data_IF_165972421625
#
_entry.id   IF_165972421625
#
_cell.length_a   1.000
_cell.length_b   1.000
_cell.length_c   1.000
_cell.angle_alpha   90.00
_cell.angle_beta   90.00
_cell.angle_gamma   90.00
#
_symmetry.space_group_name_H-M   'P 1'
#
loop_
_entity.id
_entity.type
_entity.pdbx_description
1 polymer ?
#
# COMPACT_ATOMS: atom_id res chain seq x y z
N UNK A 1 -0.76 67.38 71.84
CA UNK A 1 -0.45 66.75 70.48
C UNK A 1 0.76 66.49 70.26
N UNK A 2 1.34 65.16 70.02
CA UNK A 2 1.19 64.29 69.38
C UNK A 2 1.29 64.51 68.05
N UNK A 3 2.09 63.95 67.33
CA UNK A 3 2.60 63.35 66.32
C UNK A 3 4.10 63.93 66.05
N UNK A 4 5.09 63.01 65.65
CA UNK A 4 5.86 61.56 65.95
C UNK A 4 6.73 61.69 64.93
N UNK A 5 7.92 61.19 65.12
CA UNK A 5 9.18 61.13 63.97
C UNK A 5 8.83 60.09 62.78
N UNK A 6 10.04 60.16 61.89
CA UNK A 6 10.75 59.62 61.06
C UNK A 6 10.35 57.97 59.86
N UNK A 7 10.93 59.25 58.51
CA UNK A 7 11.66 57.81 58.02
C UNK A 7 11.09 56.70 57.62
N UNK A 8 11.27 56.09 56.50
CA UNK A 8 11.00 55.31 55.00
C UNK A 8 10.05 54.67 54.38
N UNK A 9 10.12 54.43 53.44
CA UNK A 9 11.00 53.75 52.43
C UNK A 9 10.64 54.03 51.00
N UNK A 10 11.45 53.97 49.93
CA UNK A 10 11.69 52.51 49.03
C UNK A 10 10.89 52.25 47.60
N UNK A 11 10.98 53.23 46.66
CA UNK A 11 10.75 52.64 45.84
C UNK A 11 9.93 50.96 45.70
N UNK A 12 8.81 50.95 44.94
CA UNK A 12 8.18 49.53 44.24
C UNK A 12 8.32 49.83 42.87
N UNK A 13 9.50 49.16 42.89
CA UNK A 13 9.72 48.04 41.66
C UNK A 13 8.65 48.11 40.67
N UNK A 14 9.37 48.21 39.03
CA UNK A 14 8.35 47.57 38.01
C UNK A 14 8.43 46.51 38.23
N UNK A 15 7.16 46.23 38.09
CA UNK A 15 6.72 44.92 38.08
C UNK A 15 7.31 44.01 36.49
N UNK A 16 8.22 43.34 37.27
CA UNK A 16 9.04 42.64 35.91
C UNK A 16 7.91 41.66 35.40
N UNK A 17 7.81 41.65 34.25
CA UNK A 17 6.86 41.00 33.54
C UNK A 17 7.99 39.94 32.68
N UNK A 18 7.77 38.34 33.99
CA UNK A 18 8.58 37.40 33.21
C UNK A 18 8.26 37.12 31.60
N UNK A 19 8.46 37.81 30.61
CA UNK A 19 8.82 37.13 29.56
C UNK A 19 9.31 35.78 29.27
N UNK A 20 8.53 34.91 29.31
CA UNK A 20 9.00 33.41 29.15
C UNK A 20 9.81 33.40 28.16
N UNK A 21 11.17 33.73 27.93
CA UNK A 21 12.15 33.44 26.77
C UNK A 21 12.07 31.92 26.61
N UNK A 22 11.04 31.84 25.75
CA UNK A 22 11.19 30.70 24.36
C UNK A 22 12.46 30.51 23.95
N UNK A 23 13.39 29.50 24.23
CA UNK A 23 14.48 29.65 23.73
C UNK A 23 14.32 29.75 22.07
N UNK A 24 14.62 30.58 21.13
CA UNK A 24 14.68 31.02 19.74
C UNK A 24 15.84 30.55 18.98
N UNK A 25 16.20 29.23 19.44
CA UNK A 25 17.07 28.38 19.41
C UNK A 25 16.35 28.03 17.71
N UNK A 26 17.26 29.16 16.42
CA UNK A 26 16.80 28.52 14.83
C UNK A 26 16.52 26.86 14.64
N UNK A 27 15.28 26.76 13.98
CA UNK A 27 15.71 25.55 13.55
C UNK A 27 16.39 24.80 12.55
N UNK A 28 17.46 24.04 12.86
CA UNK A 28 18.60 23.91 11.97
C UNK A 28 17.67 23.34 10.50
N UNK A 29 18.18 23.92 9.47
CA UNK A 29 17.97 23.13 7.79
C UNK A 29 17.67 22.11 8.01
N UNK A 30 18.83 21.10 8.24
CA UNK A 30 18.41 19.87 8.41
C UNK A 30 17.24 19.54 8.73
N UNK A 31 17.20 19.82 10.38
CA UNK A 31 15.91 19.28 10.59
C UNK A 31 14.40 20.01 9.75
N UNK A 32 14.43 21.01 9.39
CA UNK A 32 13.42 21.85 8.52
C UNK A 32 12.95 21.00 7.21
N UNK A 33 14.16 20.61 6.58
CA UNK A 33 14.45 19.68 5.46
C UNK A 33 14.14 18.24 5.66
N UNK A 34 14.65 17.42 6.89
CA UNK A 34 14.00 16.02 7.22
C UNK A 34 12.23 16.28 7.34
N UNK A 35 11.79 17.19 8.02
CA UNK A 35 10.53 17.43 8.35
C UNK A 35 9.23 17.63 6.91
N UNK A 36 9.98 18.15 6.32
CA UNK A 36 9.32 18.50 4.83
C UNK A 36 9.46 17.44 4.00
N UNK A 37 10.43 16.24 3.69
CA UNK A 37 10.48 15.40 3.40
C UNK A 37 9.74 14.35 3.95
N UNK A 38 9.28 14.14 5.00
CA UNK A 38 8.76 13.71 5.92
C UNK A 38 6.86 13.85 5.79
N UNK A 39 6.61 14.83 5.44
CA UNK A 39 5.40 15.56 5.32
C UNK A 39 4.94 14.81 4.03
N UNK A 40 6.34 15.18 2.67
CA UNK A 40 5.55 15.38 1.55
C UNK A 40 5.56 13.70 1.04
N UNK A 41 6.56 12.61 1.97
CA UNK A 41 6.16 11.52 1.51
C UNK A 41 5.03 10.88 2.75
N UNK A 42 4.79 11.03 3.46
CA UNK A 42 3.68 10.94 4.24
C UNK A 42 2.31 10.75 3.45
N UNK A 43 2.26 12.55 3.43
CA UNK A 43 0.93 12.80 2.17
C UNK A 43 0.88 11.75 0.54
N UNK A 44 2.07 12.21 0.25
CA UNK A 44 2.16 10.84 -0.90
C UNK A 44 1.70 9.53 -1.01
N UNK A 45 2.34 8.89 0.36
CA UNK A 45 2.13 7.42 0.82
C UNK A 45 0.53 7.69 1.36
N UNK A 46 -0.25 8.27 1.79
CA UNK A 46 -1.75 8.58 2.29
C UNK A 46 -2.74 8.70 0.72
N UNK A 47 -1.94 9.40 -0.12
CA UNK A 47 -2.85 9.74 -1.37
C UNK A 47 -2.64 8.52 -2.13
N UNK A 48 -1.74 7.62 -2.26
CA UNK A 48 -1.19 6.48 -3.00
C UNK A 48 -2.20 5.86 -2.05
N UNK A 49 -2.21 5.51 -0.59
CA UNK A 49 -3.48 4.56 -0.33
C UNK A 49 -5.05 4.76 -0.63
N UNK A 50 -5.03 5.91 -0.37
CA UNK A 50 -6.73 6.09 -1.20
C UNK A 50 -6.45 5.86 -2.53
N UNK A 51 -6.18 6.04 -3.40
CA UNK A 51 -6.30 5.83 -5.27
C UNK A 51 -6.32 4.64 -5.34
N UNK A 52 -5.86 3.23 -4.45
CA UNK A 52 -5.01 2.10 -4.54
C UNK A 52 -5.85 1.43 -3.79
N UNK A 53 -7.02 2.18 -2.86
CA UNK A 53 -7.91 1.20 -2.27
C UNK A 53 -8.80 0.25 -2.61
N UNK A 54 -9.19 0.77 -3.80
CA UNK A 54 -10.20 -0.46 -4.61
C UNK A 54 -9.49 -1.65 -5.48
N UNK A 55 -7.77 -1.27 -5.32
CA UNK A 55 -6.98 -2.21 -6.72
C UNK A 55 -6.97 -3.21 -6.25
N UNK A 56 -7.41 -4.62 -6.91
CA UNK A 56 -7.14 -5.92 -6.98
C UNK A 56 -5.78 -6.35 -6.06
N UNK A 57 -5.02 -5.91 -6.57
CA UNK A 57 -3.16 -6.23 -6.29
C UNK A 57 -2.74 -5.53 -5.25
N UNK A 58 -3.69 -4.63 -4.18
CA UNK A 58 -3.73 -4.29 -3.00
C UNK A 58 -4.09 -5.87 -1.69
N UNK A 59 -4.45 -6.54 -2.29
CA UNK A 59 -4.49 -7.97 -1.76
C UNK A 59 -3.30 -8.81 -1.68
N UNK A 60 -2.53 -8.34 -2.75
CA UNK A 60 -1.04 -9.10 -2.66
C UNK A 60 -0.25 -8.53 -2.03
N UNK A 61 -0.05 -9.46 -0.30
CA UNK A 61 1.11 -8.79 0.81
C UNK A 61 2.53 -9.42 -0.34
N UNK A 62 2.92 -8.58 0.00
CA UNK A 62 4.53 -9.33 -0.91
C UNK A 62 4.91 -10.13 0.22
N UNK A 63 4.44 -10.70 1.56
CA UNK A 63 5.06 -11.30 2.38
C UNK A 63 4.67 -12.46 2.16
N UNK A 64 3.47 -12.88 1.38
CA UNK A 64 3.27 -14.25 0.93
C UNK A 64 3.79 -14.47 -0.28
N UNK A 65 4.54 -13.98 -1.03
CA UNK A 65 5.38 -13.86 -2.32
C UNK A 65 7.11 -14.03 -2.65
N UNK A 66 7.38 -13.06 -1.36
CA UNK A 66 8.92 -12.69 -1.39
C UNK A 66 9.68 -14.07 -1.46
N UNK A 67 9.41 -15.34 -0.45
CA UNK A 67 10.09 -16.38 -0.30
C UNK A 67 10.16 -17.58 -1.20
N UNK A 68 9.21 -17.35 -2.06
CA UNK A 68 8.33 -18.44 -2.88
C UNK A 68 9.63 -18.73 -3.94
N UNK A 69 9.24 -20.25 -4.25
CA UNK A 69 10.03 -20.30 -5.90
C UNK A 69 9.97 -19.41 -6.87
N UNK A 70 10.59 -18.82 -8.05
CA UNK A 70 9.97 -18.15 -8.95
C UNK A 70 8.56 -18.39 -9.56
N UNK A 71 8.49 -19.68 -10.25
CA UNK A 71 7.11 -20.20 -10.47
C UNK A 71 6.09 -20.12 -9.81
N UNK A 72 5.67 -20.45 -8.66
CA UNK A 72 5.45 -20.29 -7.46
C UNK A 72 4.66 -18.45 -7.46
N UNK A 73 5.42 -17.57 -7.27
CA UNK A 73 5.54 -15.90 -7.37
C UNK A 73 4.72 -15.62 -8.24
N UNK A 74 5.40 -15.73 -9.33
CA UNK A 74 4.75 -15.39 -10.41
C UNK A 74 2.74 -15.92 -10.84
N UNK A 75 3.22 -16.76 -10.50
CA UNK A 75 1.52 -17.58 -11.10
C UNK A 75 0.66 -17.25 -9.91
N UNK A 76 0.63 -16.93 -8.32
CA UNK A 76 0.32 -16.63 -7.60
C UNK A 76 -0.09 -14.91 -7.91
N UNK A 77 1.08 -14.17 -8.57
CA UNK A 77 1.10 -12.92 -8.12
C UNK A 77 -0.18 -12.66 -9.18
N UNK A 78 0.10 -13.13 -10.43
CA UNK A 78 -0.83 -12.88 -11.55
C UNK A 78 -1.91 -13.41 -11.56
N UNK A 79 -2.60 -14.48 -10.89
CA UNK A 79 -3.84 -14.75 -10.43
C UNK A 79 -4.11 -14.24 -9.48
N UNK A 80 -3.85 -13.56 -8.60
CA UNK A 80 -4.30 -12.64 -7.67
C UNK A 80 -4.58 -11.13 -8.42
N UNK A 81 -3.99 -10.53 -9.04
CA UNK A 81 -3.78 -9.71 -9.88
C UNK A 81 -5.07 -9.20 -10.98
N UNK A 82 -5.36 -10.64 -11.28
CA UNK A 82 -6.02 -10.54 -12.55
C UNK A 82 -5.54 -10.59 -13.72
N UNK A 83 -4.03 -10.27 -14.09
CA UNK A 83 -3.53 -10.60 -14.99
C UNK A 83 -2.82 -11.43 -15.48
N UNK A 84 -3.48 -12.59 -15.35
CA UNK A 84 -3.23 -13.87 -15.55
C UNK A 84 -3.54 -13.95 -17.67
N UNK A 85 -2.78 -15.46 -17.96
CA UNK A 85 -2.77 -15.40 -19.23
C UNK A 85 -4.01 -16.64 -19.44
N UNK A 86 -5.63 -16.61 -18.82
CA UNK A 86 -6.49 -17.61 -18.97
C UNK A 86 -7.16 -16.82 -19.94
N UNK A 87 -7.97 -17.23 -19.93
CA UNK A 87 -9.27 -17.42 -22.02
C UNK A 87 -10.11 -15.78 -21.37
N UNK A 88 -10.12 -15.57 -19.94
CA UNK A 88 -11.18 -14.46 -19.70
C UNK A 88 -10.34 -13.30 -19.83
N UNK A 89 -8.83 -13.31 -19.12
CA UNK A 89 -7.95 -12.30 -19.54
C UNK A 89 -7.67 -11.72 -20.94
N UNK A 90 -7.41 -12.37 -21.74
CA UNK A 90 -7.08 -12.55 -23.01
C UNK A 90 -7.83 -12.12 -24.03
N UNK A 91 -9.34 -12.45 -23.40
CA UNK A 91 -10.45 -12.04 -24.38
C UNK A 91 -10.57 -10.79 -24.18
N UNK A 92 -10.40 -10.43 -22.78
CA UNK A 92 -10.50 -8.63 -22.66
C UNK A 92 -8.96 -7.85 -23.47
N UNK A 93 -8.27 -8.62 -23.71
CA UNK A 93 -7.24 -7.95 -24.50
C UNK A 93 -7.35 -8.18 -25.29
N UNK A 94 -8.41 -8.84 -26.48
CA UNK A 94 -8.55 -9.22 -27.71
C UNK A 94 -7.37 -10.30 -28.73
N UNK A 95 -7.20 -11.11 -27.84
CA UNK A 95 -6.51 -12.24 -27.99
C UNK A 95 -6.82 -13.19 -28.59
N UNK A 96 -8.08 -13.73 -27.39
CA UNK A 96 -9.19 -14.70 -27.83
C UNK A 96 -10.59 -13.92 -27.93
N UNK A 97 -11.10 -14.85 -28.99
CA UNK A 97 -12.41 -14.11 -29.35
C UNK A 97 -13.23 -15.03 -28.31
N UNK A 98 -13.31 -15.53 -27.25
CA UNK A 98 -14.27 -16.09 -26.57
C UNK A 98 -13.46 -16.36 -24.89
N UNK A 99 -14.43 -16.56 -24.08
CA UNK A 99 -13.80 -16.22 -22.22
C UNK A 99 -13.89 -17.59 -21.92
N UNK A 100 -14.90 -18.41 -22.74
CA UNK A 100 -14.79 -20.13 -22.09
C UNK A 100 -13.71 -20.67 -21.84
N UNK A 101 -14.20 -21.62 -21.11
CA UNK A 101 -12.07 -22.59 -20.96
C UNK A 101 -12.38 -23.69 -22.62
N UNK A 102 -10.90 -23.13 -23.01
CA UNK A 102 -10.97 -24.50 -23.98
C UNK A 102 -10.15 -25.35 -23.86
N UNK A 103 -9.88 -25.26 -22.81
CA UNK A 103 -9.42 -26.83 -22.34
C UNK A 103 -10.38 -27.90 -21.69
N UNK A 104 -11.80 -27.76 -21.26
CA UNK A 104 -12.34 -29.00 -21.26
C UNK A 104 -13.86 -28.35 -21.52
N UNK A 105 -15.08 -29.56 -21.97
CA UNK A 105 -16.14 -29.01 -22.46
C UNK A 105 -17.33 -28.45 -21.68
N UNK A 106 -17.19 -27.78 -20.33
CA UNK A 106 -18.03 -27.18 -19.70
C UNK A 106 -18.68 -26.16 -19.87
N UNK A 107 -17.97 -25.45 -20.77
CA UNK A 107 -18.62 -24.10 -20.94
C UNK A 107 -18.92 -22.91 -20.11
N UNK A 108 -17.94 -23.21 -19.37
CA UNK A 108 -17.70 -22.21 -17.92
C UNK A 108 -16.71 -21.45 -18.45
N UNK A 109 -16.90 -19.64 -18.03
CA UNK A 109 -15.78 -18.51 -18.52
C UNK A 109 -14.30 -18.85 -17.37
N UNK A 110 -12.90 -19.22 -18.37
CA UNK A 110 -11.96 -19.68 -17.66
C UNK A 110 -11.33 -18.52 -16.98
N UNK A 111 -11.64 -18.34 -15.72
CA UNK A 111 -10.88 -17.35 -14.54
C UNK A 111 -10.43 -18.15 -13.51
N UNK A 112 -9.74 -17.72 -12.77
CA UNK A 112 -9.05 -18.37 -11.64
C UNK A 112 -10.08 -19.00 -11.02
N UNK A 113 -11.11 -19.17 -10.32
CA UNK A 113 -11.82 -19.89 -9.92
C UNK A 113 -11.99 -21.45 -10.77
N UNK A 114 -12.25 -21.24 -11.50
CA UNK A 114 -12.93 -22.29 -12.58
C UNK A 114 -11.60 -23.23 -12.99
N UNK A 115 -10.33 -22.23 -13.01
CA UNK A 115 -9.05 -23.22 -12.84
C UNK A 115 -8.99 -24.40 -11.81
N UNK A 116 -9.13 -23.77 -10.72
CA UNK A 116 -9.42 -24.99 -9.57
C UNK A 116 -10.55 -26.01 -9.91
N UNK A 117 -11.28 -26.11 -10.31
CA UNK A 117 -12.64 -27.16 -10.37
C UNK A 117 -12.18 -27.50 -12.32
N UNK A 118 -11.20 -26.78 -12.92
CA UNK A 118 -11.58 -27.79 -14.57
C UNK A 118 -11.12 -28.95 -14.67
N UNK A 119 -11.98 -30.14 -15.16
CA UNK A 119 -11.64 -31.13 -15.36
C UNK A 119 -10.63 -31.60 -16.01
N UNK A 120 -9.95 -30.89 -16.94
CA UNK A 120 -8.89 -30.77 -18.17
C UNK A 120 -7.55 -30.87 -17.41
N UNK A 121 -7.33 -30.33 -16.23
CA UNK A 121 -6.13 -30.07 -15.48
C UNK A 121 -5.62 -31.21 -14.33
N UNK A 122 -4.46 -31.91 -14.28
CA UNK A 122 -3.88 -32.64 -13.01
C UNK A 122 -3.80 -31.91 -12.13
N UNK A 123 -3.20 -30.93 -12.03
CA UNK A 123 -2.69 -30.10 -10.86
C UNK A 123 -3.32 -30.08 -9.61
N UNK A 124 -2.70 -30.53 -8.16
CA UNK A 124 -3.79 -30.70 -7.21
C UNK A 124 -3.39 -28.85 -6.33
N UNK A 125 -2.65 -28.15 -7.07
CA UNK A 125 -2.53 -26.26 -6.21
C UNK A 125 -2.80 -25.54 -7.51
N UNK A 126 -3.18 -24.76 -7.25
CA UNK A 126 -4.02 -23.16 -7.96
C UNK A 126 -2.79 -23.13 -9.06
N UNK A 127 -1.37 -22.62 -8.33
CA UNK A 127 0.04 -22.76 -9.22
C UNK A 127 0.34 -23.50 -10.49
N UNK A 128 0.30 -24.79 -10.10
CA UNK A 128 0.81 -26.25 -10.79
C UNK A 128 -0.42 -26.31 -11.85
N UNK A 129 -1.68 -26.11 -11.68
CA UNK A 129 -2.75 -25.67 -12.51
C UNK A 129 -2.48 -25.04 -13.43
N UNK A 130 -2.21 -23.71 -13.05
CA UNK A 130 -1.59 -22.51 -13.82
C UNK A 130 -0.79 -22.59 -15.04
N UNK A 131 0.20 -23.24 -14.50
CA UNK A 131 1.16 -23.44 -15.81
C UNK A 131 0.75 -24.64 -16.59
N UNK A 132 0.22 -25.29 -15.75
CA UNK A 132 -0.28 -26.32 -17.00
C UNK A 132 -1.53 -25.99 -18.22
N UNK A 133 -2.74 -25.25 -17.61
CA UNK A 133 -3.28 -24.45 -18.72
C UNK A 133 -2.32 -23.64 -19.58
N UNK A 134 -1.55 -22.72 -18.82
CA UNK A 134 -0.62 -22.46 -19.81
C UNK A 134 0.30 -22.73 -20.79
N UNK A 135 0.52 -24.36 -20.38
CA UNK A 135 0.97 -24.93 -21.30
C UNK A 135 -0.03 -25.41 -22.33
N UNK A 136 -0.64 -25.86 -22.34
CA UNK A 136 -2.16 -26.54 -22.89
C UNK A 136 -2.32 -25.23 -24.00
N UNK A 137 -1.83 -24.08 -23.23
CA UNK A 137 -3.17 -22.99 -24.24
C UNK A 137 -1.67 -22.08 -25.15
N UNK A 138 -0.62 -23.08 -24.91
CA UNK A 138 0.57 -22.40 -26.03
C UNK A 138 1.23 -21.55 -25.48
N UNK A 139 1.21 -21.07 -24.38
CA UNK A 139 1.67 -19.58 -23.76
C UNK A 139 2.93 -19.51 -23.14
#
# INVERSE_FOLDING_TARGET
MKRGLQALAADPELRGANLLQHPNTATSYWKIKLFLKNLCTSNSFRDLQTRTALKSWRRVSPSSILDKPRRYAVAAFRLTTGHDCLASHLHRLGIFTETFCPLCDSGEVMEKDHLLRCGALQGLMEVSRYWEARALLGQ
#
